data_IF_773864287896
#
_entry.id   IF_773864287896
#
_cell.length_a   1.000
_cell.length_b   1.000
_cell.length_c   1.000
_cell.angle_alpha   90.00
_cell.angle_beta   90.00
_cell.angle_gamma   90.00
#
_symmetry.space_group_name_H-M   'P 1'
#
loop_
_entity.id
_entity.type
_entity.pdbx_description
1 polymer ?
#
# COMPACT_ATOMS: atom_id res chain seq x y z
N UNK A 1 20.01 13.12 8.62
CA UNK A 1 19.93 12.89 10.25
C UNK A 1 19.95 14.26 10.55
N UNK A 2 18.94 14.98 11.04
CA UNK A 2 19.61 16.35 12.09
C UNK A 2 19.33 16.49 13.05
N UNK A 3 18.88 17.82 13.99
CA UNK A 3 18.48 17.91 15.23
C UNK A 3 17.49 19.07 15.65
N UNK A 4 16.57 18.88 16.15
CA UNK A 4 15.92 20.17 16.65
C UNK A 4 16.04 20.38 18.15
N UNK A 5 15.35 21.26 18.64
CA UNK A 5 15.19 21.76 19.72
C UNK A 5 13.71 21.86 20.73
N UNK A 6 12.76 21.26 21.32
CA UNK A 6 11.84 20.58 21.80
C UNK A 6 11.99 21.19 23.24
N UNK A 7 10.78 21.50 24.06
CA UNK A 7 10.40 21.56 25.09
C UNK A 7 9.99 20.39 25.72
N UNK A 8 10.87 20.10 26.88
CA UNK A 8 10.53 18.12 27.47
C UNK A 8 9.45 18.94 28.86
N UNK A 9 8.53 18.27 28.00
CA UNK A 9 7.13 17.91 29.17
C UNK A 9 6.99 16.98 29.60
N UNK A 10 8.25 15.94 30.44
CA UNK A 10 7.79 15.27 31.21
C UNK A 10 7.87 15.50 32.64
N UNK A 11 6.95 14.73 33.12
CA UNK A 11 6.70 15.22 35.17
C UNK A 11 7.77 14.33 35.74
N UNK A 12 8.09 14.49 36.47
CA UNK A 12 9.26 14.31 37.50
C UNK A 12 10.78 14.08 36.99
N UNK A 13 11.25 14.90 35.51
CA UNK A 13 12.59 14.93 35.60
C UNK A 13 12.90 16.24 35.64
N UNK A 14 14.08 16.40 36.06
CA UNK A 14 15.10 17.67 36.15
C UNK A 14 15.30 18.53 34.82
N UNK A 15 14.91 18.06 33.51
CA UNK A 15 14.86 19.03 32.35
C UNK A 15 13.85 19.07 32.41
N UNK A 16 12.38 19.44 33.27
CA UNK A 16 11.07 19.73 32.88
C UNK A 16 11.23 21.33 32.63
N UNK A 17 10.30 21.66 31.13
CA UNK A 17 10.17 23.22 31.26
C UNK A 17 11.68 23.33 30.51
N UNK A 18 12.60 22.86 30.46
CA UNK A 18 13.75 23.29 29.60
C UNK A 18 13.89 22.79 28.23
N UNK A 19 14.53 23.26 27.48
CA UNK A 19 14.62 23.30 25.72
C UNK A 19 15.73 22.08 25.87
N UNK A 20 15.42 20.94 25.21
CA UNK A 20 16.38 19.68 24.78
C UNK A 20 16.89 19.78 23.48
N UNK A 21 18.38 19.33 23.06
CA UNK A 21 18.41 19.24 21.44
C UNK A 21 18.23 17.23 21.62
N UNK A 22 17.10 17.27 20.39
CA UNK A 22 17.44 15.93 20.05
C UNK A 22 17.55 15.19 18.71
N UNK A 23 18.28 14.54 18.64
CA UNK A 23 18.74 13.53 17.29
C UNK A 23 17.11 13.45 16.42
N UNK A 24 17.06 13.83 15.17
CA UNK A 24 15.80 13.37 14.58
C UNK A 24 16.11 12.42 13.02
N UNK A 25 15.12 11.48 12.50
CA UNK A 25 15.38 11.26 11.22
C UNK A 25 14.23 11.82 10.36
N UNK A 26 15.29 12.86 9.38
CA UNK A 26 13.67 13.13 8.55
C UNK A 26 13.68 11.91 7.08
N UNK A 27 12.27 11.40 7.09
CA UNK A 27 11.97 10.67 6.26
C UNK A 27 11.10 10.98 5.14
N UNK A 28 11.72 11.02 3.91
CA UNK A 28 11.00 11.29 3.03
C UNK A 28 9.65 10.44 2.93
N UNK A 29 8.44 10.72 2.28
CA UNK A 29 7.00 10.20 2.39
C UNK A 29 6.59 10.55 1.73
N UNK A 30 6.73 9.90 0.05
CA UNK A 30 5.99 10.32 -1.31
C UNK A 30 4.35 9.95 -1.14
N UNK A 31 3.73 10.60 -1.82
CA UNK A 31 2.19 9.83 -1.56
C UNK A 31 2.13 8.63 -2.17
N UNK A 32 1.36 7.36 -1.17
CA UNK A 32 1.31 5.98 -2.03
C UNK A 32 0.23 5.93 -2.59
N UNK A 33 0.16 5.43 -3.73
CA UNK A 33 -1.05 4.99 -4.51
C UNK A 33 -1.60 3.31 -3.87
N UNK A 34 -2.65 3.54 -3.74
CA UNK A 34 -3.47 2.78 -3.70
C UNK A 34 -4.02 1.29 -5.06
N UNK A 35 -3.85 0.38 -5.26
CA UNK A 35 -3.80 -0.49 -6.38
C UNK A 35 -4.85 -1.35 -6.19
N UNK A 36 -5.08 -2.18 -5.21
CA UNK A 36 -5.66 -2.99 -4.71
C UNK A 36 -6.49 -3.13 -3.26
N UNK A 37 -7.37 -4.17 -3.37
CA UNK A 37 -7.91 -4.34 -2.30
C UNK A 37 -8.12 -6.16 -1.47
N UNK A 38 -7.36 -7.00 -0.55
CA UNK A 38 -7.35 -8.08 -0.34
C UNK A 38 -8.19 -8.22 1.09
N UNK A 39 -8.89 -9.22 0.53
CA UNK A 39 -10.20 -10.06 1.70
C UNK A 39 -9.29 -11.65 2.35
N UNK A 40 -9.43 -11.16 3.82
CA UNK A 40 -9.14 -11.99 4.68
C UNK A 40 -10.31 -12.71 5.37
N UNK A 41 -10.07 -14.08 5.25
CA UNK A 41 -11.05 -14.94 6.49
C UNK A 41 -10.44 -15.73 7.37
N UNK A 42 -11.27 -15.72 8.29
CA UNK A 42 -10.21 -16.69 9.66
C UNK A 42 -10.72 -17.82 9.44
N UNK A 43 -9.32 -18.91 9.66
CA UNK A 43 -10.23 -20.04 9.06
C UNK A 43 -9.28 -20.64 10.80
N UNK A 44 -9.81 -22.24 11.29
CA UNK A 44 -8.71 -22.30 12.44
C UNK A 44 -7.68 -22.45 12.17
N UNK A 45 -6.93 -21.93 11.42
CA UNK A 45 -5.28 -22.13 11.17
C UNK A 45 -4.67 -20.96 10.79
N UNK A 46 -5.84 -19.83 10.89
CA UNK A 46 -5.13 -18.11 10.96
C UNK A 46 -6.23 -17.70 9.92
N UNK A 47 -5.89 -16.57 9.60
CA UNK A 47 -6.24 -15.64 8.06
C UNK A 47 -5.82 -16.23 6.90
N UNK A 48 -6.67 -16.79 6.00
CA UNK A 48 -6.74 -17.14 4.43
C UNK A 48 -7.11 -16.55 3.74
N UNK A 49 -5.93 -15.48 2.58
CA UNK A 49 -6.72 -14.78 1.89
C UNK A 49 -8.22 -15.76 1.01
N UNK A 50 -9.15 -14.81 1.04
CA UNK A 50 -10.25 -14.94 0.16
C UNK A 50 -10.27 -14.72 -1.14
N UNK A 51 -10.01 -13.33 -1.16
CA UNK A 51 -10.11 -12.62 -2.97
C UNK A 51 -9.03 -11.46 -2.78
N UNK A 52 -8.61 -11.29 -3.64
CA UNK A 52 -7.50 -10.13 -4.57
C UNK A 52 -8.33 -9.00 -5.66
N UNK A 53 -8.87 -7.63 -4.99
CA UNK A 53 -9.13 -7.17 -6.14
C UNK A 53 -8.38 -6.25 -6.88
N UNK A 54 -8.04 -5.88 -8.33
CA UNK A 54 -7.00 -4.87 -8.52
C UNK A 54 -7.65 -3.11 -9.21
N UNK A 55 -7.25 -2.59 -8.91
CA UNK A 55 -7.36 -0.99 -9.99
C UNK A 55 -7.74 -1.41 -11.31
N UNK A 56 -8.37 -1.03 -12.02
CA UNK A 56 -8.30 -1.10 -13.53
C UNK A 56 -6.95 -0.71 -14.12
N UNK A 57 -6.74 0.59 -13.83
CA UNK A 57 -5.53 1.05 -14.21
C UNK A 57 -4.23 1.09 -13.12
N UNK A 58 -3.38 0.58 -13.47
CA UNK A 58 -1.71 0.11 -12.88
C UNK A 58 -1.11 1.19 -13.50
N UNK A 59 -0.11 2.02 -12.71
CA UNK A 59 0.66 2.67 -13.18
C UNK A 59 2.21 1.75 -13.64
N UNK A 60 3.21 1.92 -14.06
CA UNK A 60 3.78 1.46 -14.75
C UNK A 60 5.00 0.61 -13.99
N UNK A 61 4.96 1.68 -12.82
CA UNK A 61 5.90 1.81 -11.23
C UNK A 61 5.79 0.37 -10.58
N UNK A 62 4.02 -0.10 -10.50
CA UNK A 62 3.67 -1.10 -9.92
C UNK A 62 4.03 -2.42 -10.94
N UNK A 63 4.01 -2.14 -12.15
CA UNK A 63 4.43 -3.08 -12.89
C UNK A 63 5.69 -3.63 -13.05
N UNK A 64 6.29 -3.23 -12.79
CA UNK A 64 7.95 -3.44 -12.69
C UNK A 64 8.14 -4.31 -11.44
N UNK A 65 7.30 -4.03 -10.14
CA UNK A 65 7.05 -4.98 -9.27
C UNK A 65 7.05 -6.40 -9.55
N UNK A 66 6.26 -7.02 -10.32
CA UNK A 66 6.01 -8.41 -10.68
C UNK A 66 7.48 -9.26 -11.76
N UNK A 67 8.17 -8.08 -12.26
CA UNK A 67 9.37 -8.56 -12.62
C UNK A 67 10.57 -8.27 -12.25
N UNK A 68 11.25 -9.41 -11.89
CA UNK A 68 12.61 -9.35 -11.48
C UNK A 68 13.75 -8.54 -12.75
N UNK A 69 13.32 -8.95 -14.30
CA UNK A 69 13.94 -8.22 -15.56
C UNK A 69 13.01 -7.74 -15.74
N UNK A 70 12.86 -6.33 -15.86
CA UNK A 70 11.99 -5.51 -16.54
C UNK A 70 12.36 -5.32 -17.64
N UNK A 71 13.40 -4.97 -18.00
CA UNK A 71 13.99 -4.70 -19.15
C UNK A 71 13.50 -5.39 -20.59
N UNK A 72 13.86 -6.54 -20.02
CA UNK A 72 14.20 -8.32 -20.84
C UNK A 72 12.37 -8.94 -21.00
N UNK A 73 11.50 -8.10 -20.21
CA UNK A 73 10.52 -8.74 -20.13
C UNK A 73 9.39 -8.20 -21.47
N UNK A 74 8.38 -9.14 -21.72
CA UNK A 74 7.04 -8.68 -22.06
C UNK A 74 6.07 -7.61 -21.62
N UNK A 75 6.67 -7.20 -20.13
CA UNK A 75 5.66 -6.20 -19.53
C UNK A 75 3.83 -6.98 -19.88
N UNK A 76 3.83 -8.26 -19.64
CA UNK A 76 2.27 -8.56 -19.68
C UNK A 76 1.70 -8.88 -18.73
N UNK A 77 2.13 -8.35 -17.33
CA UNK A 77 1.27 -8.23 -16.20
C UNK A 77 -0.32 -7.68 -16.11
N UNK A 78 -0.65 -8.13 -15.26
CA UNK A 78 -2.01 -7.37 -15.08
C UNK A 78 -2.95 -6.73 -16.46
N UNK A 79 -2.81 -6.91 -17.19
CA UNK A 79 -3.04 -6.43 -19.05
C UNK A 79 -4.78 -7.10 -18.94
N UNK A 80 -4.48 -8.49 -18.99
CA UNK A 80 -5.74 -9.02 -19.27
C UNK A 80 -6.78 -8.87 -18.17
N UNK A 81 -6.37 -8.54 -16.94
CA UNK A 81 -6.96 -8.07 -15.52
C UNK A 81 -8.11 -6.86 -16.25
N UNK A 82 -6.62 -5.55 -16.58
CA UNK A 82 -7.41 -4.20 -16.89
C UNK A 82 -8.21 -4.28 -17.92
N UNK A 83 -8.46 -5.13 -19.55
CA UNK A 83 -9.18 -5.55 -20.00
C UNK A 83 -11.00 -5.81 -19.70
N UNK A 84 -10.19 -7.27 -18.83
CA UNK A 84 -11.91 -7.68 -18.00
C UNK A 84 -12.16 -6.55 -17.51
N UNK A 85 -11.65 -5.69 -16.81
CA UNK A 85 -12.19 -4.52 -16.15
C UNK A 85 -13.32 -3.80 -16.78
N UNK A 86 -13.10 -3.84 -18.47
CA UNK A 86 -13.82 -2.75 -19.32
C UNK A 86 -14.65 -3.41 -19.92
N UNK A 87 -14.92 -5.02 -19.86
CA UNK A 87 -16.33 -5.92 -20.14
C UNK A 87 -17.95 -5.55 -19.30
N UNK A 88 -18.50 -5.19 -19.54
CA UNK A 88 -19.72 -5.36 -18.77
C UNK A 88 -19.75 -6.83 -17.79
N UNK A 89 -19.26 -7.44 -18.10
CA UNK A 89 -19.79 -9.07 -17.78
C UNK A 89 -18.44 -9.30 -16.60
N UNK A 90 -17.37 -8.36 -16.89
CA UNK A 90 -16.19 -8.55 -16.09
C UNK A 90 -16.00 -7.33 -14.79
N UNK A 91 -17.41 -6.56 -14.84
CA UNK A 91 -17.21 -5.39 -13.45
C UNK A 91 -18.10 -6.18 -12.75
N UNK A 92 -19.45 -6.79 -13.41
CA UNK A 92 -20.05 -8.17 -12.77
C UNK A 92 -19.72 -8.82 -11.84
N UNK A 93 -18.46 -9.25 -12.17
CA UNK A 93 -17.72 -10.47 -11.53
C UNK A 93 -16.59 -10.05 -10.40
N UNK A 94 -16.25 -8.61 -10.95
CA UNK A 94 -15.64 -7.68 -9.74
C UNK A 94 -16.38 -7.02 -8.68
N UNK A 95 -18.15 -7.16 -9.21
CA UNK A 95 -18.66 -6.10 -8.24
C UNK A 95 -19.27 -7.44 -6.89
N UNK A 96 -19.60 -9.16 -7.80
CA UNK A 96 -19.74 -9.94 -7.14
C UNK A 96 -18.64 -10.28 -5.94
N UNK A 97 -17.15 -10.51 -6.56
CA UNK A 97 -16.72 -10.56 -5.55
C UNK A 97 -15.71 -9.79 -4.52
N UNK A 98 -16.88 -8.08 -4.51
CA UNK A 98 -16.53 -6.99 -3.61
C UNK A 98 -17.96 -7.49 -2.62
N UNK A 99 -18.53 -8.12 -3.29
CA UNK A 99 -19.54 -8.59 -1.90
C UNK A 99 -19.63 -9.64 -1.35
N UNK A 100 -18.71 -10.64 -1.93
CA UNK A 100 -18.14 -11.93 -1.19
C UNK A 100 -17.54 -11.36 -0.32
N UNK A 101 -16.36 -10.31 -0.27
CA UNK A 101 -15.25 -9.88 0.43
C UNK A 101 -16.04 -9.35 2.02
N UNK A 102 -17.15 -8.17 1.39
CA UNK A 102 -18.37 -7.88 2.17
C UNK A 102 -18.67 -8.66 3.48
N UNK A 103 -18.72 -9.54 3.02
CA UNK A 103 -20.10 -10.73 3.79
C UNK A 103 -18.77 -11.64 4.21
N UNK A 104 -18.09 -12.38 3.86
CA UNK A 104 -17.01 -13.17 4.49
C UNK A 104 -15.57 -12.50 4.72
N UNK A 105 -14.99 -11.42 4.54
CA UNK A 105 -13.88 -10.96 4.88
C UNK A 105 -13.81 -10.43 6.23
N UNK A 106 -13.42 -11.35 7.33
CA UNK A 106 -12.98 -10.53 8.86
C UNK A 106 -12.45 -9.24 8.52
N UNK A 107 -11.39 -9.37 7.91
CA UNK A 107 -10.05 -8.55 7.93
C UNK A 107 -9.76 -7.74 6.48
N UNK A 108 -9.93 -6.77 6.21
CA UNK A 108 -9.61 -6.24 4.73
C UNK A 108 -7.96 -4.95 4.92
N UNK A 109 -7.53 -5.67 3.88
CA UNK A 109 -5.88 -4.72 3.52
C UNK A 109 -5.71 -4.39 2.17
N UNK A 110 -5.49 -3.33 2.22
CA UNK A 110 -5.61 -2.58 1.04
C UNK A 110 -4.27 -2.89 0.64
N UNK A 111 -3.69 -2.63 -0.79
CA UNK A 111 -2.74 -2.90 -1.51
C UNK A 111 -2.07 -1.34 -1.81
N UNK A 112 -1.08 -1.09 -1.52
CA UNK A 112 -0.16 0.12 -1.61
C UNK A 112 1.11 0.08 -2.64
N UNK A 113 1.20 0.76 -3.20
CA UNK A 113 2.79 1.05 -3.64
C UNK A 113 3.23 2.54 -3.53
N UNK A 114 4.05 2.53 -2.84
CA UNK A 114 4.88 3.91 -2.84
C UNK A 114 5.58 4.53 -4.67
N UNK A 115 5.81 5.68 -4.74
CA UNK A 115 5.80 6.37 -5.89
C UNK A 115 7.71 6.87 -5.77
N UNK A 116 8.22 6.19 -5.61
CA UNK A 116 9.88 6.17 -5.87
C UNK A 116 10.53 7.57 -6.80
N UNK A 117 9.35 7.27 -8.04
CA UNK A 117 10.17 8.60 -9.19
C UNK A 117 9.96 9.78 -8.64
N UNK A 118 9.10 9.80 -8.11
CA UNK A 118 8.51 11.56 -7.70
C UNK A 118 9.50 11.81 -6.73
N UNK A 119 10.40 11.07 -6.23
CA UNK A 119 11.58 11.53 -4.95
C UNK A 119 12.59 12.41 -5.98
N UNK A 120 13.07 13.63 -6.18
CA UNK A 120 14.04 14.12 -6.80
C UNK A 120 15.70 13.69 -6.84
N UNK A 121 15.87 13.34 -5.75
CA UNK A 121 16.99 12.94 -4.84
C UNK A 121 17.50 11.23 -5.05
N UNK A 122 16.67 10.41 -5.98
CA UNK A 122 17.32 9.39 -6.02
C UNK A 122 17.28 8.64 -7.37
#
# INVERSE_FOLDING_TARGET
MTHIVRDVKKRGCKLRKKETCEAVTIVETPPIVIVGVVGYMKTPRGLRSLNTLWAQHLSEEVRRRFYKNWCKSKKKAITKYSKQCESEDGKKSIQSQLEKMKKYATVIRVLAHTQTRKMKGL
#
